data_IF_271216219357
#
_entry.id   IF_271216219357
#
_cell.length_a   1.000
_cell.length_b   1.000
_cell.length_c   1.000
_cell.angle_alpha   90.00
_cell.angle_beta   90.00
_cell.angle_gamma   90.00
#
_symmetry.space_group_name_H-M   'P 1'
#
loop_
_entity.id
_entity.type
_entity.pdbx_description
1 polymer ?
#
# COMPACT_ATOMS: atom_id res chain seq x y z
N UNK A 1 14.06 1.97 11.75
CA UNK A 1 13.21 3.06 12.23
C UNK A 1 14.06 3.84 12.60
N UNK A 2 13.59 5.05 12.31
CA UNK A 2 13.27 6.53 13.08
C UNK A 2 12.44 7.13 14.20
N UNK A 3 12.46 7.71 14.99
CA UNK A 3 11.11 8.43 15.58
C UNK A 3 10.42 8.66 14.64
N UNK A 4 10.49 9.24 13.59
CA UNK A 4 10.13 10.06 12.28
C UNK A 4 9.06 9.06 11.60
N UNK A 5 10.01 7.61 11.28
CA UNK A 5 9.03 6.64 10.46
C UNK A 5 7.74 6.39 12.09
N UNK A 6 8.00 5.87 13.20
CA UNK A 6 7.02 5.58 14.02
C UNK A 6 5.95 6.76 13.54
N UNK A 7 6.04 8.00 13.90
CA UNK A 7 4.98 8.82 13.64
C UNK A 7 4.50 8.64 12.77
N UNK A 8 4.75 8.45 11.26
CA UNK A 8 4.07 8.28 9.95
C UNK A 8 3.72 7.23 9.87
N UNK A 9 3.68 5.77 10.47
CA UNK A 9 3.22 4.49 10.69
C UNK A 9 2.16 4.47 11.34
N UNK A 10 2.58 5.56 12.76
CA UNK A 10 1.32 5.78 13.54
C UNK A 10 0.04 6.22 13.07
N UNK A 11 -0.12 7.49 12.02
CA UNK A 11 -0.37 8.12 11.16
C UNK A 11 -1.33 7.66 10.16
N UNK A 12 -0.66 6.56 9.56
CA UNK A 12 -1.16 5.71 8.27
C UNK A 12 -2.19 5.07 9.01
N UNK A 13 -1.88 4.10 10.21
CA UNK A 13 -3.12 3.12 10.84
C UNK A 13 -4.63 3.94 11.52
N UNK A 14 -3.96 5.27 11.66
CA UNK A 14 -5.05 6.50 11.93
C UNK A 14 -6.12 6.61 11.22
N UNK A 15 -5.80 6.77 10.21
CA UNK A 15 -6.05 7.30 8.94
C UNK A 15 -6.84 5.89 8.14
N UNK A 16 -6.70 5.15 8.50
CA UNK A 16 -6.89 3.86 7.77
C UNK A 16 -8.36 3.37 8.78
N UNK A 17 -8.40 3.81 9.95
CA UNK A 17 -9.60 3.39 10.83
C UNK A 17 -11.04 4.56 10.54
N UNK A 18 -10.54 5.98 10.21
CA UNK A 18 -11.56 6.50 9.97
C UNK A 18 -12.71 6.33 8.94
N UNK A 19 -13.91 6.97 9.22
CA UNK A 19 -15.17 6.30 8.31
C UNK A 19 -15.70 7.34 7.93
N UNK A 20 -15.23 8.68 8.71
CA UNK A 20 -15.95 9.89 8.35
C UNK A 20 -15.69 10.71 7.25
N UNK A 21 -16.77 10.68 6.05
CA UNK A 21 -15.74 11.25 4.36
C UNK A 21 -15.64 12.68 5.24
N UNK A 22 -15.91 13.74 5.69
CA UNK A 22 -16.04 14.67 5.79
C UNK A 22 -14.81 15.14 6.59
N UNK A 23 -14.42 14.24 7.16
CA UNK A 23 -12.90 14.52 8.34
C UNK A 23 -11.65 13.92 7.50
N UNK A 24 -11.76 13.15 6.08
CA UNK A 24 -10.79 12.80 5.56
C UNK A 24 -10.82 13.96 4.41
N UNK A 25 -11.58 14.64 3.88
CA UNK A 25 -11.68 15.52 2.82
C UNK A 25 -11.00 16.87 3.72
N UNK A 26 -10.80 17.15 5.24
CA UNK A 26 -10.47 18.38 6.17
C UNK A 26 -9.08 17.91 6.01
N UNK A 27 -8.62 16.76 6.66
CA UNK A 27 -7.33 16.02 6.81
C UNK A 27 -6.56 16.06 4.92
N UNK A 28 -7.16 15.80 4.29
CA UNK A 28 -6.99 16.08 2.80
C UNK A 28 -6.59 17.64 2.48
N UNK A 29 -7.53 18.71 2.65
CA UNK A 29 -6.91 19.78 2.58
C UNK A 29 -5.92 20.60 3.22
N UNK A 30 -5.65 19.59 4.81
CA UNK A 30 -5.09 20.57 5.54
C UNK A 30 -3.66 20.14 5.42
N UNK A 31 -3.02 18.58 4.57
CA UNK A 31 -2.20 18.34 4.06
C UNK A 31 -1.61 19.14 2.56
N UNK A 32 -2.69 19.19 2.24
CA UNK A 32 -2.11 19.76 0.50
C UNK A 32 -2.18 21.54 0.83
N UNK A 33 -2.47 22.04 2.03
CA UNK A 33 -2.24 23.71 2.26
C UNK A 33 -0.66 23.72 3.16
N UNK A 34 -0.36 22.41 3.60
CA UNK A 34 0.93 22.23 4.54
C UNK A 34 2.02 21.94 3.47
N UNK A 35 2.21 21.56 2.67
CA UNK A 35 3.23 20.95 1.58
C UNK A 35 3.93 22.19 0.92
N UNK A 36 4.72 22.94 1.84
CA UNK A 36 6.03 23.39 1.39
C UNK A 36 6.72 22.42 0.09
N UNK A 37 6.31 22.51 -0.87
CA UNK A 37 6.66 21.41 -1.62
C UNK A 37 7.60 20.51 -1.47
N UNK A 38 7.65 19.20 -0.79
CA UNK A 38 7.86 18.31 -0.59
C UNK A 38 8.44 17.58 -1.96
N UNK A 39 9.75 17.63 -2.33
CA UNK A 39 10.14 16.55 -3.29
C UNK A 39 9.14 15.70 -3.73
N UNK A 40 9.71 14.87 -4.72
CA UNK A 40 8.98 13.18 -4.94
C UNK A 40 9.03 12.71 -3.93
N UNK A 41 7.86 11.53 -3.01
CA UNK A 41 8.23 10.44 -1.99
C UNK A 41 9.53 9.97 -2.36
N UNK A 42 10.59 9.81 -1.41
CA UNK A 42 11.30 8.68 -1.64
C UNK A 42 10.90 7.70 -1.10
N UNK A 43 11.10 6.68 -2.07
CA UNK A 43 10.43 5.22 -1.45
C UNK A 43 11.21 5.05 -0.51
N UNK A 44 10.87 3.93 0.11
CA UNK A 44 12.23 2.86 1.45
C UNK A 44 12.98 2.15 0.36
N UNK A 45 13.82 1.74 0.93
CA UNK A 45 14.90 0.90 0.37
C UNK A 45 13.90 -1.05 0.53
N UNK A 46 12.87 -1.00 1.30
CA UNK A 46 12.21 -2.11 0.92
C UNK A 46 11.34 -1.87 -0.25
N UNK A 47 10.66 -0.78 -0.16
CA UNK A 47 9.41 -0.34 -1.46
C UNK A 47 10.42 -0.43 -3.12
N UNK A 48 11.68 -0.16 -2.53
CA UNK A 48 12.25 -0.51 -3.88
C UNK A 48 12.84 -1.83 -4.34
N UNK A 49 13.25 -2.63 -3.53
CA UNK A 49 13.69 -4.03 -3.40
C UNK A 49 12.04 -4.92 -3.63
N UNK A 50 10.82 -4.21 -3.26
CA UNK A 50 9.54 -4.91 -3.36
C UNK A 50 9.55 -4.97 -5.30
N UNK A 51 9.95 -3.42 -6.10
CA UNK A 51 9.70 -3.38 -7.07
C UNK A 51 10.46 -3.92 -8.11
N UNK A 52 11.73 -3.59 -7.57
CA UNK A 52 13.24 -4.39 -8.53
C UNK A 52 12.66 -6.27 -8.45
N UNK A 53 11.89 -6.88 -7.51
CA UNK A 53 11.36 -8.02 -8.03
C UNK A 53 10.47 -8.24 -8.40
N UNK A 54 9.55 -6.90 -8.50
CA UNK A 54 8.49 -6.96 -9.32
C UNK A 54 8.78 -7.38 -10.97
N UNK A 55 10.00 -6.23 -11.23
CA UNK A 55 10.41 -6.21 -12.82
C UNK A 55 10.93 -7.68 -12.60
N UNK A 56 11.59 -8.14 -12.18
CA UNK A 56 12.20 -9.44 -12.37
C UNK A 56 11.11 -10.61 -12.87
N UNK A 57 9.76 -10.43 -12.09
CA UNK A 57 8.87 -11.72 -12.34
C UNK A 57 8.30 -10.98 -13.69
N UNK A 58 8.05 -9.49 -13.59
CA UNK A 58 7.45 -9.36 -15.26
C UNK A 58 8.25 -10.03 -16.03
N UNK A 59 10.18 -10.00 -15.94
CA UNK A 59 10.93 -9.98 -17.11
C UNK A 59 10.55 -11.57 -17.30
N UNK A 60 10.46 -12.60 -16.38
CA UNK A 60 10.88 -13.70 -16.30
C UNK A 60 9.60 -14.61 -16.58
N UNK A 61 8.49 -13.72 -17.18
CA UNK A 61 7.13 -13.88 -16.93
C UNK A 61 6.65 -14.85 -16.37
N UNK A 62 7.26 -14.66 -14.61
CA UNK A 62 6.52 -15.05 -13.14
C UNK A 62 4.63 -14.71 -12.73
N UNK A 63 4.61 -13.83 -13.45
CA UNK A 63 2.61 -13.55 -13.75
C UNK A 63 1.88 -14.43 -13.82
N UNK A 64 1.12 -14.20 -13.40
CA UNK A 64 -0.18 -14.82 -13.56
C UNK A 64 -1.62 -14.17 -13.92
N UNK A 65 -2.42 -14.63 -14.63
CA UNK A 65 -3.88 -13.96 -15.03
C UNK A 65 -4.55 -13.78 -13.68
N UNK A 66 -5.09 -12.59 -13.84
CA UNK A 66 -6.83 -12.19 -12.87
C UNK A 66 -7.58 -13.12 -12.80
N UNK A 67 -7.90 -14.12 -14.12
CA UNK A 67 -8.70 -15.35 -13.73
C UNK A 67 -8.14 -16.46 -12.95
N UNK A 68 -6.89 -16.67 -13.04
CA UNK A 68 -6.45 -17.81 -12.77
C UNK A 68 -6.25 -17.48 -11.33
N UNK A 69 -5.67 -16.20 -10.83
CA UNK A 69 -5.46 -16.17 -9.50
C UNK A 69 -7.28 -16.19 -8.75
N UNK A 70 -8.24 -15.52 -9.11
CA UNK A 70 -9.49 -16.08 -8.65
C UNK A 70 -9.57 -17.31 -8.54
N UNK A 71 -9.84 -18.32 -9.59
CA UNK A 71 -9.71 -19.46 -9.67
C UNK A 71 -8.84 -20.37 -8.06
N UNK A 72 -7.59 -20.07 -8.51
CA UNK A 72 -6.73 -20.26 -6.91
C UNK A 72 -7.58 -19.30 -5.64
N UNK A 73 -8.09 -18.61 -5.74
CA UNK A 73 -8.29 -18.13 -4.11
C UNK A 73 -9.68 -18.55 -3.89
N UNK A 74 -10.50 -19.12 -4.62
CA UNK A 74 -11.86 -19.86 -4.43
C UNK A 74 -11.67 -21.32 -3.78
N UNK A 75 -10.55 -22.04 -4.59
CA UNK A 75 -10.12 -23.45 -4.40
C UNK A 75 -9.69 -23.50 -2.60
N UNK A 76 -8.92 -22.47 -2.34
CA UNK A 76 -8.24 -21.74 -1.38
C UNK A 76 -9.40 -21.75 -0.33
N UNK A 77 -10.21 -21.15 -0.16
CA UNK A 77 -11.50 -20.93 0.14
C UNK A 77 -12.40 -21.94 0.62
N UNK A 78 -12.38 -22.78 -0.66
CA UNK A 78 -13.40 -23.57 -0.36
C UNK A 78 -12.88 -25.31 0.29
N UNK A 79 -10.77 -24.81 0.30
CA UNK A 79 -10.50 -26.03 1.65
C UNK A 79 -10.43 -25.50 2.73
N UNK A 80 -10.62 -24.42 2.79
CA UNK A 80 -10.95 -24.24 4.92
C UNK A 80 -12.31 -24.24 5.07
N UNK A 81 -13.00 -24.78 4.44
CA UNK A 81 -14.54 -25.25 4.91
C UNK A 81 -14.37 -26.31 5.35
N UNK A 82 -13.71 -27.25 4.89
CA UNK A 82 -13.51 -28.61 5.92
C UNK A 82 -12.93 -28.82 7.28
#
# INVERSE_FOLDING_TARGET
>A
MTKVDHIRNKLISQILTIKNEEFLLALDTLISSSAEKSGPFELTKEQELMLAMSEEDIANGRTISQDDLKSKSLQWLESKKS
#
